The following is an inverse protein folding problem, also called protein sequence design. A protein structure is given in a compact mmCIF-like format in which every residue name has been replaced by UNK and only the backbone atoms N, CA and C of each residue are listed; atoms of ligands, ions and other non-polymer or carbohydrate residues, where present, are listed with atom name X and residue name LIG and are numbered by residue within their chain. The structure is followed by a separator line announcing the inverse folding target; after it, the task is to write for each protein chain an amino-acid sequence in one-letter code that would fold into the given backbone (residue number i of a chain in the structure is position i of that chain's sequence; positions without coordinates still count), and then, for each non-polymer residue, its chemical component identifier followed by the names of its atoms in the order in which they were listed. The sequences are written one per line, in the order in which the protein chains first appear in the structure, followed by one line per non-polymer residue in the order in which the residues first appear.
data_IF_460192363185
#
_entry.id   IF_460192363185
#
_cell.length_a   1.000
_cell.length_b   1.000
_cell.length_c   1.000
_cell.angle_alpha   90.00
_cell.angle_beta   90.00
_cell.angle_gamma   90.00
#
_symmetry.space_group_name_H-M   'P 1'
#
loop_
_entity.id
_entity.type
_entity.pdbx_description
1 polymer ?
#
# COMPACT_ATOMS: atom_id res chain seq x y z
N UNK A 1 -0.22 53.97 -26.36
CA UNK A 1 0.04 53.85 -25.16
C UNK A 1 -1.52 53.37 -24.76
N UNK A 2 -1.10 51.86 -23.92
CA UNK A 2 -1.95 50.85 -23.62
C UNK A 2 -2.79 50.11 -24.37
N UNK A 3 -2.20 48.79 -24.72
CA UNK A 3 -2.20 47.55 -24.85
C UNK A 3 -3.82 47.16 -24.50
N UNK A 4 -4.25 46.35 -25.31
CA UNK A 4 -5.91 46.03 -25.38
C UNK A 4 -5.65 44.52 -25.98
N UNK A 5 -5.23 43.58 -25.56
CA UNK A 5 -5.42 42.17 -25.97
C UNK A 5 -7.07 41.49 -25.97
N UNK A 6 -7.76 41.09 -27.10
CA UNK A 6 -8.56 40.64 -26.99
C UNK A 6 -8.81 39.58 -27.71
N UNK A 7 -9.39 38.28 -27.01
CA UNK A 7 -9.23 36.84 -27.43
C UNK A 7 -9.97 36.65 -28.95
N UNK A 8 -9.69 35.94 -30.21
CA UNK A 8 -9.94 35.29 -30.81
C UNK A 8 -10.04 34.25 -31.40
N UNK A 9 -11.37 33.57 -31.34
CA UNK A 9 -11.88 32.30 -31.82
C UNK A 9 -10.99 31.28 -32.79
N UNK A 10 -11.00 30.38 -32.64
CA UNK A 10 -10.52 29.16 -33.59
C UNK A 10 -11.37 29.33 -34.58
N UNK A 11 -12.26 29.09 -35.53
CA UNK A 11 -12.52 28.64 -36.81
C UNK A 11 -11.95 27.88 -37.54
N UNK A 12 -12.22 26.55 -37.69
CA UNK A 12 -11.89 25.68 -38.75
C UNK A 12 -12.15 25.74 -40.47
N UNK A 13 -10.48 25.45 -41.10
CA UNK A 13 -10.73 25.99 -42.99
C UNK A 13 -10.41 24.78 -43.05
N UNK A 14 -10.68 23.70 -43.75
CA UNK A 14 -10.18 22.59 -44.56
C UNK A 14 -9.81 22.72 -45.89
N UNK A 15 -8.46 21.88 -46.09
CA UNK A 15 -7.38 22.11 -47.66
C UNK A 15 -7.92 21.66 -48.33
N UNK A 16 -7.57 22.27 -49.82
CA UNK A 16 -7.75 21.23 -50.81
C UNK A 16 -6.16 22.05 -51.73
N UNK A 17 -5.48 21.08 -52.27
CA UNK A 17 -4.18 21.27 -52.93
C UNK A 17 -3.72 20.39 -54.21
N UNK A 18 -3.45 21.11 -55.56
CA UNK A 18 -3.64 19.97 -56.60
C UNK A 18 -2.05 19.23 -56.67
N UNK A 19 -1.79 18.57 -57.70
CA UNK A 19 -0.79 17.35 -57.78
C UNK A 19 0.57 18.33 -58.22
N UNK A 20 0.97 18.33 -57.59
CA UNK A 20 2.89 18.69 -57.99
C UNK A 20 3.52 19.29 -56.85
N UNK A 21 3.72 19.18 -55.61
CA UNK A 21 4.30 19.54 -54.88
C UNK A 21 5.16 18.98 -54.03
N UNK A 22 6.40 19.23 -53.74
CA UNK A 22 7.33 17.86 -53.50
C UNK A 22 7.36 18.86 -51.33
N UNK A 23 6.55 17.33 -51.15
CA UNK A 23 6.69 17.79 -49.44
C UNK A 23 7.81 17.82 -48.88
N UNK A 24 8.62 18.64 -48.42
CA UNK A 24 9.37 18.46 -47.43
C UNK A 24 9.28 18.27 -46.09
N UNK A 25 9.12 16.80 -45.63
CA UNK A 25 9.03 17.25 -43.89
C UNK A 25 10.29 17.99 -43.36
N UNK A 26 9.95 18.52 -42.73
CA UNK A 26 11.35 19.37 -41.73
C UNK A 26 10.16 18.75 -40.14
N UNK A 27 11.32 17.20 -39.97
CA UNK A 27 10.69 17.43 -38.52
C UNK A 27 11.67 18.15 -37.83
N UNK A 28 10.79 19.15 -37.28
CA UNK A 28 11.95 19.82 -35.86
C UNK A 28 11.61 19.08 -34.76
N UNK A 29 12.42 18.15 -34.29
CA UNK A 29 12.45 17.66 -33.17
C UNK A 29 12.77 18.32 -31.63
N UNK A 30 11.52 19.19 -31.79
CA UNK A 30 11.70 20.06 -30.29
C UNK A 30 12.31 18.87 -29.57
N UNK A 31 13.47 19.14 -29.33
CA UNK A 31 14.49 18.75 -27.95
C UNK A 31 13.45 19.69 -26.67
N UNK A 32 12.71 19.52 -26.25
CA UNK A 32 11.71 19.82 -25.16
C UNK A 32 13.61 19.63 -23.93
N UNK A 33 14.19 20.77 -23.99
CA UNK A 33 14.99 20.62 -23.00
C UNK A 33 14.25 20.93 -21.52
N UNK A 34 13.89 19.41 -21.02
CA UNK A 34 13.21 19.88 -19.54
C UNK A 34 14.01 20.79 -18.67
N UNK A 35 13.92 22.25 -18.99
CA UNK A 35 14.41 22.94 -17.70
C UNK A 35 13.47 22.43 -16.46
N UNK A 36 14.78 21.61 -15.26
CA UNK A 36 13.83 21.19 -14.19
C UNK A 36 14.22 22.86 -13.39
N UNK A 37 12.79 23.06 -13.81
CA UNK A 37 12.57 24.28 -12.55
C UNK A 37 12.74 23.20 -11.23
N UNK A 38 13.71 24.31 -10.78
CA UNK A 38 13.91 23.49 -9.00
C UNK A 38 12.72 23.73 -8.07
N UNK A 39 12.14 22.54 -7.80
CA UNK A 39 11.00 22.54 -6.65
C UNK A 39 10.82 23.88 -6.01
N UNK A 40 9.71 24.91 -6.24
CA UNK A 40 9.60 25.66 -4.76
C UNK A 40 8.90 25.29 -3.85
N UNK A 41 9.19 24.89 -2.59
CA UNK A 41 8.19 24.42 -1.94
C UNK A 41 7.70 25.96 -0.54
N UNK A 42 6.36 25.96 -1.56
CA UNK A 42 5.51 26.91 -0.89
C UNK A 42 5.34 27.19 1.07
N UNK A 43 4.83 27.88 1.77
CA UNK A 43 4.98 28.24 3.26
C UNK A 43 3.94 26.57 3.69
N UNK A 44 4.50 26.15 4.65
CA UNK A 44 3.92 25.27 5.22
C UNK A 44 2.70 25.83 6.03
N UNK A 45 1.54 25.72 6.22
CA UNK A 45 0.18 25.56 6.82
C UNK A 45 0.31 24.64 7.88
N UNK A 46 -0.63 24.75 9.32
CA UNK A 46 0.09 23.78 10.44
C UNK A 46 -1.33 24.42 11.04
N UNK A 47 -1.91 23.42 11.94
CA UNK A 47 -3.19 22.90 12.12
C UNK A 47 -3.32 22.95 14.26
N UNK A 48 -2.40 23.41 14.47
CA UNK A 48 -2.03 23.38 15.95
C UNK A 48 -3.19 22.77 17.03
N UNK A 49 -4.33 23.30 16.50
CA UNK A 49 -5.80 22.75 16.89
C UNK A 49 -6.51 21.15 17.01
N UNK A 50 -5.61 20.64 16.57
CA UNK A 50 -6.06 19.04 15.93
C UNK A 50 -5.66 17.91 16.98
N UNK A 51 -5.01 18.67 17.88
CA UNK A 51 -3.86 17.50 18.37
C UNK A 51 -2.83 16.49 17.75
N UNK A 52 -2.12 15.68 17.59
CA UNK A 52 -1.18 15.09 17.07
C UNK A 52 -1.70 14.12 15.95
N UNK A 53 -1.28 14.36 14.75
CA UNK A 53 -1.80 14.16 13.84
C UNK A 53 -0.25 13.25 13.60
N UNK A 54 0.29 12.50 13.53
CA UNK A 54 1.84 11.69 13.30
C UNK A 54 1.83 11.00 12.01
N UNK A 55 0.68 11.02 11.70
CA UNK A 55 1.33 9.99 10.68
C UNK A 55 0.18 10.25 8.68
N UNK A 56 0.46 10.16 8.12
CA UNK A 56 -0.43 10.05 6.83
C UNK A 56 -0.85 8.99 6.39
N UNK A 57 -2.07 8.60 6.44
CA UNK A 57 -2.61 7.10 6.66
C UNK A 57 -2.97 6.97 5.35
N UNK A 58 -3.43 7.89 4.52
CA UNK A 58 -4.29 7.48 3.25
C UNK A 58 -3.50 8.91 2.19
N UNK A 59 -3.68 9.03 0.95
CA UNK A 59 -4.07 9.75 -0.12
C UNK A 59 -4.87 9.35 -0.80
N UNK A 60 -5.62 10.27 -1.23
CA UNK A 60 -6.98 9.28 -2.51
C UNK A 60 -7.59 11.10 -2.94
N UNK A 61 -8.50 10.96 -3.86
CA UNK A 61 -9.30 11.81 -4.16
C UNK A 61 -10.85 11.60 -2.97
N UNK A 62 -11.23 12.17 -2.18
CA UNK A 62 -12.15 11.92 -0.83
C UNK A 62 -12.80 12.97 -1.42
N UNK A 63 -12.88 13.69 -2.44
CA UNK A 63 -13.99 14.67 -2.83
C UNK A 63 -14.25 14.78 -4.22
N UNK A 64 -13.88 14.06 -4.96
CA UNK A 64 -13.80 13.72 -6.49
C UNK A 64 -13.57 15.07 -7.44
N UNK A 65 -12.37 15.57 -6.77
CA UNK A 65 -11.97 17.13 -7.64
C UNK A 65 -10.88 16.66 -8.64
N UNK A 66 -10.26 15.96 -8.65
CA UNK A 66 -9.16 15.15 -9.02
C UNK A 66 -7.91 15.35 -8.81
N UNK A 67 -8.00 15.97 -7.61
CA UNK A 67 -6.53 16.11 -6.78
C UNK A 67 -6.69 15.30 -5.80
N UNK A 68 -5.26 14.92 -5.59
CA UNK A 68 -4.62 14.16 -4.48
C UNK A 68 -4.98 14.98 -2.69
N UNK A 69 -6.04 14.04 -2.11
CA UNK A 69 -6.58 14.99 -0.51
C UNK A 69 -5.74 13.98 0.43
N UNK A 70 -5.45 14.15 1.38
CA UNK A 70 -4.63 13.22 2.86
C UNK A 70 -5.71 13.18 3.53
N UNK A 71 -5.57 11.78 4.14
CA UNK A 71 -5.86 11.63 5.39
C UNK A 71 -5.33 11.21 6.10
N UNK A 72 -4.69 12.08 7.70
CA UNK A 72 -3.98 11.86 8.03
C UNK A 72 -4.74 11.36 10.05
N UNK A 73 -3.46 10.57 10.89
CA UNK A 73 -4.09 10.05 11.72
C UNK A 73 -2.68 9.86 12.86
N UNK A 74 -3.18 9.70 14.49
CA UNK A 74 -2.35 10.05 14.90
C UNK A 74 -2.30 9.20 16.16
N UNK A 75 -1.67 8.59 16.61
CA UNK A 75 -0.95 7.42 17.90
C UNK A 75 -1.74 8.99 19.16
N UNK A 76 -2.93 8.32 19.96
CA UNK A 76 -3.35 9.16 21.09
C UNK A 76 -2.06 8.79 22.24
N UNK A 77 -1.48 9.92 22.64
CA UNK A 77 -0.59 8.99 23.51
C UNK A 77 -0.73 8.18 24.76
N UNK A 78 -0.67 6.97 24.95
CA UNK A 78 -0.98 6.06 25.76
C UNK A 78 -0.92 6.96 27.17
N UNK A 79 -2.19 6.80 27.84
CA UNK A 79 -2.16 6.81 29.50
C UNK A 79 -2.15 5.19 29.83
N UNK A 80 -0.68 5.18 30.24
CA UNK A 80 0.07 3.53 30.51
C UNK A 80 -0.75 3.15 31.81
N UNK A 81 -2.02 3.72 32.02
CA UNK A 81 -3.06 3.04 32.92
C UNK A 81 -3.85 1.57 32.52
N UNK A 82 -3.37 0.26 32.52
CA UNK A 82 -3.85 -0.43 32.43
C UNK A 82 -3.45 -2.10 31.66
N UNK A 83 -3.98 -3.14 31.65
CA UNK A 83 -3.53 -4.40 31.38
C UNK A 83 -3.49 -4.12 29.31
N UNK A 84 -2.79 -4.33 28.90
CA UNK A 84 -2.45 -3.60 27.02
C UNK A 84 -3.80 -4.85 26.41
N UNK A 85 -4.07 -5.88 26.98
CA UNK A 85 -5.10 -6.40 26.21
C UNK A 85 -6.95 -5.87 26.77
N UNK A 86 -6.63 -4.62 27.79
CA UNK A 86 -8.02 -3.89 27.73
C UNK A 86 -7.60 -2.44 26.82
N UNK A 87 -6.86 -2.53 25.89
CA UNK A 87 -6.26 -1.44 25.63
C UNK A 87 -7.09 -1.32 23.54
N UNK A 88 -8.47 -0.74 24.04
CA UNK A 88 -9.11 -0.32 22.74
C UNK A 88 -9.01 0.95 22.65
N UNK A 89 -7.95 1.57 22.65
CA UNK A 89 -7.80 3.07 22.01
C UNK A 89 -8.62 3.47 20.56
N UNK A 90 -9.00 4.29 20.63
CA UNK A 90 -9.69 5.23 19.55
C UNK A 90 -8.15 5.87 18.27
N UNK A 91 -8.24 6.45 17.49
CA UNK A 91 -7.48 7.16 16.52
C UNK A 91 -8.65 8.52 15.96
N UNK A 92 -8.53 9.60 16.51
CA UNK A 92 -8.52 10.35 15.07
C UNK A 92 -8.69 10.85 14.23
N UNK A 93 -9.32 10.68 13.39
CA UNK A 93 -8.47 11.19 12.28
C UNK A 93 -8.83 12.54 11.52
N UNK A 94 -8.44 13.53 10.55
CA UNK A 94 -8.70 14.50 9.74
C UNK A 94 -8.18 14.45 8.14
N UNK A 95 -9.19 14.94 7.57
CA UNK A 95 -9.30 14.45 6.17
C UNK A 95 -8.76 15.84 5.11
N UNK A 96 -8.04 16.36 4.81
CA UNK A 96 -7.68 17.58 4.12
C UNK A 96 -7.58 17.52 2.46
N UNK A 97 -8.46 18.37 2.25
CA UNK A 97 -8.64 18.73 0.70
C UNK A 97 -7.84 19.19 0.03
N UNK A 98 -6.79 18.70 -1.44
CA UNK A 98 -5.60 19.32 -1.81
C UNK A 98 -6.39 20.53 -2.65
N UNK A 99 -5.96 21.17 -2.44
CA UNK A 99 -6.01 22.73 -3.52
C UNK A 99 -5.54 22.65 -4.26
N UNK A 100 -6.15 23.60 -5.39
CA UNK A 100 -5.23 23.81 -6.79
C UNK A 100 -3.89 24.50 -6.31
N UNK A 101 -3.44 25.24 -5.76
CA UNK A 101 -2.26 25.64 -5.48
C UNK A 101 -1.15 25.26 -4.39
N UNK A 102 -1.89 24.08 -4.48
CA UNK A 102 -0.88 23.12 -3.41
C UNK A 102 -1.09 23.20 -1.72
N UNK A 103 -1.68 23.81 -1.48
CA UNK A 103 -2.45 24.16 -0.01
C UNK A 103 -3.64 22.84 0.51
N UNK A 104 -3.84 22.50 1.16
CA UNK A 104 -4.32 21.87 1.90
C UNK A 104 -5.91 22.02 3.39
N UNK A 105 -7.17 22.26 2.90
CA UNK A 105 -8.34 22.45 3.73
C UNK A 105 -8.75 21.57 4.22
N UNK A 106 -8.81 21.59 5.68
CA UNK A 106 -8.98 20.68 6.46
C UNK A 106 -10.69 20.42 6.40
N UNK A 107 -11.06 19.04 6.48
CA UNK A 107 -12.76 18.48 6.10
C UNK A 107 -13.24 17.78 7.49
N UNK A 108 -13.66 18.91 8.55
CA UNK A 108 -14.07 17.99 9.83
C UNK A 108 -15.19 16.97 9.96
N UNK A 109 -16.07 17.43 8.79
CA UNK A 109 -17.29 16.69 8.75
C UNK A 109 -17.23 15.35 7.79
N UNK A 110 -15.91 14.88 7.07
CA UNK A 110 -16.47 13.87 6.26
C UNK A 110 -16.08 12.43 6.48
N UNK A 111 -15.83 12.52 8.49
CA UNK A 111 -15.86 10.99 8.95
C UNK A 111 -16.78 11.57 9.91
N UNK A 112 -17.97 10.84 10.31
CA UNK A 112 -18.92 10.42 11.01
C UNK A 112 -18.43 9.40 12.43
N UNK A 113 -17.70 9.99 12.99
CA UNK A 113 -17.26 9.30 14.27
C UNK A 113 -15.54 9.30 14.17
N UNK A 114 -15.28 8.08 15.33
CA UNK A 114 -13.72 7.82 15.26
C UNK A 114 -13.57 6.32 15.30
N UNK A 115 -12.11 6.11 14.45
CA UNK A 115 -11.80 4.96 14.36
C UNK A 115 -11.11 4.57 15.47
N UNK A 116 -11.76 3.07 15.79
CA UNK A 116 -11.22 1.95 16.61
C UNK A 116 -9.81 1.31 16.38
N UNK A 117 -9.25 1.92 16.29
CA UNK A 117 -7.31 1.33 16.07
C UNK A 117 -6.61 2.41 16.65
N UNK A 118 -5.75 1.34 17.36
CA UNK A 118 -4.38 2.24 17.98
C UNK A 118 -3.60 2.66 17.17
N UNK A 119 -3.22 1.84 16.30
CA UNK A 119 -2.30 2.33 15.41
C UNK A 119 -2.91 1.72 13.53
N UNK A 120 -3.67 2.84 13.28
CA UNK A 120 -4.29 2.76 12.04
C UNK A 120 -3.16 1.83 11.15
N UNK A 121 -3.65 1.18 10.22
CA UNK A 121 -3.43 0.73 8.80
C UNK A 121 -4.43 0.67 7.93
N UNK A 122 -4.37 1.82 6.95
CA UNK A 122 -5.44 2.60 6.21
C UNK A 122 -5.13 1.79 4.67
N UNK A 123 -6.54 1.39 3.78
CA UNK A 123 -6.25 1.26 2.43
C UNK A 123 -7.49 2.26 2.16
N UNK A 124 -7.18 2.59 1.20
CA UNK A 124 -8.40 3.96 0.80
C UNK A 124 -8.47 3.29 -0.48
N UNK A 125 -9.47 3.58 -1.13
CA UNK A 125 -10.21 2.40 -2.25
C UNK A 125 -11.81 2.71 -2.52
N UNK A 126 -12.40 2.75 -4.01
CA UNK A 126 -13.57 2.56 -4.08
C UNK A 126 -14.16 0.86 -3.73
N UNK A 127 -14.49 0.44 -2.46
CA UNK A 127 -14.52 -0.84 -2.45
C UNK A 127 -16.21 -1.24 -2.68
N UNK A 128 -16.88 -0.46 -3.14
CA UNK A 128 -18.66 -0.48 -3.11
C UNK A 128 -18.84 -0.17 -4.90
N UNK A 129 -17.57 0.17 -5.59
CA UNK A 129 -18.11 0.84 -6.79
C UNK A 129 -18.64 1.94 -7.52
N UNK A 130 -19.04 2.48 -6.30
CA UNK A 130 -19.70 3.68 -6.60
C UNK A 130 -19.13 5.19 -6.74
N UNK A 131 -17.40 5.12 -7.20
CA UNK A 131 -16.63 5.96 -7.73
C UNK A 131 -16.85 6.82 -6.11
N UNK A 132 -16.82 6.47 -5.18
CA UNK A 132 -16.30 7.41 -4.18
C UNK A 132 -15.26 7.09 -3.12
N UNK A 133 -14.30 7.15 -2.53
CA UNK A 133 -13.23 6.41 -1.80
C UNK A 133 -13.88 6.08 -0.64
N UNK A 134 -14.05 4.82 -0.08
CA UNK A 134 -13.81 4.21 1.21
C UNK A 134 -12.42 3.85 1.83
N UNK A 135 -12.87 3.45 2.67
CA UNK A 135 -11.65 3.12 3.52
C UNK A 135 -11.75 1.32 4.40
N UNK A 136 -10.55 0.71 4.40
CA UNK A 136 -10.30 -0.40 4.72
C UNK A 136 -9.29 -0.48 5.56
N UNK A 137 -10.22 -0.36 7.16
CA UNK A 137 -9.25 0.02 8.21
C UNK A 137 -9.03 -1.34 9.35
N UNK A 138 -7.57 -1.24 9.71
CA UNK A 138 -6.71 -2.59 10.39
C UNK A 138 -5.72 -1.95 11.59
N UNK A 139 -5.81 -2.60 12.65
CA UNK A 139 -4.68 -1.92 13.45
C UNK A 139 -3.46 -2.77 13.28
N UNK A 140 -2.04 -2.01 13.58
CA UNK A 140 -1.09 -2.98 13.78
C UNK A 140 -1.04 -3.33 14.82
N UNK A 141 -1.81 -2.92 16.02
CA UNK A 141 -2.13 -3.70 17.30
C UNK A 141 -0.26 -3.45 18.49
N UNK A 142 -0.66 -4.28 19.74
CA UNK A 142 0.18 -3.94 20.13
C UNK A 142 1.09 -5.11 20.98
N UNK A 143 2.57 -4.92 20.76
CA UNK A 143 2.99 -6.34 21.48
C UNK A 143 3.05 -6.28 23.10
N UNK A 144 3.05 -7.62 23.72
CA UNK A 144 2.95 -7.35 25.10
C UNK A 144 4.02 -8.73 25.45
N UNK A 145 4.76 -8.19 26.74
CA UNK A 145 5.73 -9.74 26.94
C UNK A 145 6.80 -10.31 26.36
N UNK A 146 7.19 -10.77 26.92
CA UNK A 146 8.82 -12.02 25.48
C UNK A 146 8.18 -12.60 24.89
N UNK A 147 6.79 -13.39 24.95
CA UNK A 147 6.36 -13.84 23.80
C UNK A 147 5.46 -13.17 22.37
N UNK A 148 5.58 -11.88 22.81
CA UNK A 148 5.15 -10.81 21.77
C UNK A 148 3.92 -11.60 21.16
N UNK A 149 3.12 -11.28 22.24
CA UNK A 149 1.51 -11.07 22.28
C UNK A 149 0.98 -10.51 21.63
N UNK A 150 0.53 -9.96 20.68
CA UNK A 150 0.24 -9.00 19.79
C UNK A 150 -1.56 -9.00 20.17
N UNK A 151 -1.88 -7.83 20.39
CA UNK A 151 -3.04 -7.35 20.43
C UNK A 151 -3.85 -6.39 19.26
N UNK A 152 -5.15 -6.74 18.75
CA UNK A 152 -5.11 -5.34 17.75
C UNK A 152 -6.73 -4.94 18.28
N UNK A 153 -7.34 -4.24 17.24
CA UNK A 153 -8.71 -3.84 17.09
C UNK A 153 -9.43 -4.52 15.93
N UNK A 154 -10.56 -4.70 16.12
CA UNK A 154 -11.67 -5.83 15.05
C UNK A 154 -11.14 -4.59 13.31
N UNK A 155 -10.98 -5.00 12.51
CA UNK A 155 -11.02 -4.27 11.53
C UNK A 155 -12.56 -3.62 11.22
N UNK A 156 -12.48 -2.57 10.34
CA UNK A 156 -13.91 -1.70 10.23
C UNK A 156 -13.77 -1.55 8.83
N UNK A 157 -14.49 -1.81 7.91
CA UNK A 157 -14.76 -1.03 6.73
C UNK A 157 -15.66 0.31 7.09
N UNK A 158 -15.17 1.40 6.03
CA UNK A 158 -15.92 2.91 6.33
C UNK A 158 -16.23 3.34 4.68
N UNK A 159 -17.60 3.37 4.75
CA UNK A 159 -17.78 3.34 3.04
C UNK A 159 -18.49 5.19 2.94
N UNK A 160 -17.48 5.79 2.09
CA UNK A 160 -18.51 6.76 1.73
C UNK A 160 -20.29 6.49 1.48
N UNK A 161 -20.65 7.79 1.92
CA UNK A 161 -22.09 7.35 1.35
C UNK A 161 -22.93 8.31 0.50
N UNK A 162 -23.75 8.55 0.26
CA UNK A 162 -24.58 9.80 -1.35
C UNK A 162 -23.97 10.75 -0.52
N UNK A 163 -23.65 11.58 0.79
CA UNK A 163 -23.60 12.87 1.10
C UNK A 163 -22.11 13.07 1.37
N UNK A 164 -21.21 11.98 0.86
CA UNK A 164 -19.62 11.73 0.85
C UNK A 164 -18.62 11.83 1.99
N UNK A 165 -20.01 11.66 2.97
CA UNK A 165 -19.50 11.06 4.77
C UNK A 165 -19.11 9.33 4.93
N UNK A 166 -17.89 9.57 4.81
CA UNK A 166 -17.39 8.17 5.87
C UNK A 166 -18.04 7.50 6.67
N UNK A 167 -18.72 6.30 7.12
CA UNK A 167 -19.82 5.68 8.34
C UNK A 167 -18.94 4.26 8.11
N UNK A 168 -18.41 3.96 9.78
CA UNK A 168 -18.19 2.35 9.45
C UNK A 168 -19.13 1.48 9.27
N UNK A 169 -19.03 0.17 9.07
CA UNK A 169 -19.60 -1.30 8.25
C UNK A 169 -18.38 -2.25 9.57
N UNK A 170 -19.29 -3.03 9.96
CA UNK A 170 -18.90 -4.40 10.46
C UNK A 170 -18.34 -5.27 9.79
N UNK A 171 -18.40 -5.13 8.42
CA UNK A 171 -17.92 -5.80 7.01
C UNK A 171 -16.72 -7.15 7.02
N UNK A 172 -15.91 -6.20 7.66
CA UNK A 172 -14.69 -6.86 7.56
C UNK A 172 -14.27 -7.80 8.73
N UNK A 173 -14.82 -7.13 9.90
CA UNK A 173 -14.99 -8.20 11.39
C UNK A 173 -15.63 -9.16 11.23
N UNK A 174 -16.71 -8.71 10.44
CA UNK A 174 -17.61 -9.99 10.23
C UNK A 174 -17.03 -11.49 9.56
N UNK A 175 -15.98 -10.62 9.05
CA UNK A 175 -15.78 -12.06 7.63
C UNK A 175 -14.32 -12.69 8.83
N UNK A 176 -14.24 -11.94 9.27
CA UNK A 176 -12.62 -12.63 10.07
C UNK A 176 -13.37 -13.40 11.42
N UNK A 177 -14.56 -13.18 12.04
CA UNK A 177 -15.13 -13.58 12.52
C UNK A 177 -15.75 -14.91 12.54
N UNK A 178 -16.40 -14.84 10.98
CA UNK A 178 -17.10 -16.16 10.30
C UNK A 178 -15.76 -17.08 9.94
N UNK A 179 -14.44 -16.97 9.56
CA UNK A 179 -13.14 -17.23 9.00
C UNK A 179 -12.48 -17.83 10.82
N UNK A 180 -13.21 -17.00 11.66
CA UNK A 180 -12.26 -17.72 13.18
C UNK A 180 -13.30 -19.06 14.11
N UNK A 181 -14.47 -18.78 13.49
CA UNK A 181 -15.62 -19.95 13.67
C UNK A 181 -15.13 -21.13 12.96
N UNK A 182 -14.91 -21.06 12.12
CA UNK A 182 -14.46 -22.04 10.93
C UNK A 182 -13.28 -23.06 11.50
N UNK A 183 -12.25 -22.02 11.80
CA UNK A 183 -10.82 -22.76 11.51
C UNK A 183 -10.16 -21.18 13.25
N UNK A 184 -10.41 -21.77 13.93
CA UNK A 184 -9.67 -21.43 15.01
C UNK A 184 -8.11 -21.26 15.35
N UNK A 185 -7.82 -20.51 15.79
CA UNK A 185 -5.78 -20.43 16.26
C UNK A 185 -5.25 -21.76 16.24
N UNK A 186 -4.44 -21.88 15.89
CA UNK A 186 -3.77 -23.04 16.35
C UNK A 186 -3.44 -24.35 15.38
N UNK A 187 -4.35 -23.65 13.83
CA UNK A 187 -3.99 -25.20 13.39
C UNK A 187 -3.71 -23.38 11.83
N UNK A 188 -4.26 -23.41 10.94
CA UNK A 188 -5.11 -22.41 9.67
C UNK A 188 -5.54 -21.06 9.67
N UNK A 189 -6.05 -21.05 11.03
CA UNK A 189 -6.92 -20.34 11.08
C UNK A 189 -6.50 -19.02 11.73
N UNK A 190 -7.48 -18.14 12.03
CA UNK A 190 -7.68 -16.30 12.09
C UNK A 190 -7.42 -16.07 13.43
N UNK A 191 -7.14 -15.92 14.01
CA UNK A 191 -7.09 -15.01 15.41
C UNK A 191 -8.38 -14.36 15.56
N UNK A 192 -9.14 -14.59 17.28
CA UNK A 192 -10.61 -13.59 17.17
C UNK A 192 -10.54 -11.92 16.02
N UNK A 193 -11.26 -11.75 15.84
CA UNK A 193 -11.15 -10.15 15.56
C UNK A 193 -10.63 -8.99 16.30
N UNK A 194 -10.78 -9.07 17.58
CA UNK A 194 -10.04 -8.54 18.71
C UNK A 194 -8.67 -8.76 18.74
N UNK A 195 -8.42 -9.82 18.55
CA UNK A 195 -6.42 -10.10 18.55
C UNK A 195 -6.17 -10.10 17.08
N UNK A 196 -6.64 -9.23 16.26
CA UNK A 196 -6.24 -9.42 14.77
C UNK A 196 -5.33 -8.48 14.71
N UNK A 197 -4.20 -8.45 14.22
CA UNK A 197 -3.24 -7.28 14.43
C UNK A 197 -2.58 -7.07 12.60
N UNK A 198 -2.07 -6.15 11.85
CA UNK A 198 -1.63 -6.94 10.78
C UNK A 198 -0.07 -5.62 10.65
N UNK A 199 0.42 -5.89 9.34
CA UNK A 199 1.53 -5.14 9.54
C UNK A 199 1.44 -3.86 8.39
N UNK A 200 0.57 -4.23 7.14
CA UNK A 200 0.45 -3.74 6.20
C UNK A 200 -0.97 -4.54 5.33
N UNK A 201 -1.22 -3.31 4.72
CA UNK A 201 -2.62 -4.18 4.04
C UNK A 201 -1.87 -3.64 2.36
N UNK A 202 -2.70 -4.31 1.51
CA UNK A 202 -3.28 -3.79 0.32
C UNK A 202 -4.13 -4.09 -1.26
N UNK A 203 -4.87 -3.05 -1.78
CA UNK A 203 -6.44 -3.53 -2.34
C UNK A 203 -5.92 -4.21 -3.85
N UNK A 204 -6.68 -4.75 -4.15
CA UNK A 204 -6.52 -5.46 -5.56
C UNK A 204 -7.58 -6.19 -6.31
N UNK A 205 -8.34 -6.11 -7.61
CA UNK A 205 -9.37 -7.02 -7.85
C UNK A 205 -8.59 -8.35 -8.11
N UNK A 206 -8.43 -9.32 -7.15
CA UNK A 206 -7.68 -10.82 -7.71
C UNK A 206 -8.47 -11.60 -8.06
N UNK A 207 -9.91 -11.43 -8.41
CA UNK A 207 -10.51 -12.84 -9.15
C UNK A 207 -10.91 -12.29 -10.42
N UNK A 208 -10.62 -10.90 -10.72
CA UNK A 208 -11.73 -10.51 -12.04
C UNK A 208 -12.62 -10.31 -12.12
N UNK A 209 -13.25 -9.87 -10.78
CA UNK A 209 -14.87 -9.85 -10.59
C UNK A 209 -15.44 -8.64 -10.74
N UNK A 210 -14.45 -7.15 -10.54
CA UNK A 210 -15.10 -5.86 -10.94
C UNK A 210 -14.89 -5.56 -9.32
N UNK A 211 -14.28 -6.12 -8.14
CA UNK A 211 -14.40 -5.91 -6.78
C UNK A 211 -13.42 -5.80 -5.98
N UNK A 212 -12.71 -4.59 -5.31
CA UNK A 212 -11.46 -4.60 -4.79
C UNK A 212 -11.15 -5.30 -3.72
N UNK A 213 -10.52 -6.41 -3.89
CA UNK A 213 -10.16 -7.17 -2.92
C UNK A 213 -9.23 -6.87 -1.71
N UNK A 214 -8.81 -7.05 -0.65
CA UNK A 214 -7.60 -6.69 0.30
C UNK A 214 -7.00 -8.54 -0.04
N UNK A 215 -5.26 -7.94 0.40
CA UNK A 215 -4.22 -8.80 0.90
C UNK A 215 -3.94 -8.13 2.52
N UNK A 216 -4.06 -8.75 3.17
CA UNK A 216 -3.97 -8.52 4.96
C UNK A 216 -2.42 -8.87 5.73
N UNK A 217 -1.06 -8.29 5.36
CA UNK A 217 -0.13 -8.87 6.26
C UNK A 217 -0.30 -9.30 7.76
N UNK A 218 0.17 -10.09 8.21
CA UNK A 218 0.08 -10.80 9.62
C UNK A 218 1.55 -10.30 10.40
N UNK A 219 0.77 -9.83 11.47
CA UNK A 219 2.10 -9.83 12.51
C UNK A 219 3.00 -10.40 13.01
N UNK A 220 2.31 -11.62 13.08
CA UNK A 220 2.97 -13.21 14.08
C UNK A 220 1.88 -12.51 15.02
N UNK A 221 2.78 -13.51 16.39
CA UNK A 221 2.21 -13.60 17.65
C UNK A 221 0.38 -14.17 17.76
N UNK A 222 -0.56 -13.91 17.63
CA UNK A 222 -1.68 -14.45 18.36
C UNK A 222 -2.39 -14.62 16.45
N UNK A 223 -1.43 -13.46 15.65
CA UNK A 223 -2.26 -13.46 14.59
C UNK A 223 -1.32 -14.20 13.43
N UNK A 224 -1.02 -15.65 13.66
CA UNK A 224 -0.31 -16.11 12.43
C UNK A 224 -0.49 -16.11 10.90
N UNK A 225 -1.66 -15.79 10.55
CA UNK A 225 -1.70 -15.97 8.92
C UNK A 225 -1.83 -14.71 8.56
N UNK A 226 -0.96 -14.55 7.15
CA UNK A 226 -1.76 -13.52 6.56
C UNK A 226 -3.05 -14.12 5.84
N UNK A 227 -4.05 -13.58 4.98
CA UNK A 227 -4.70 -13.97 4.04
C UNK A 227 -5.52 -12.58 3.26
N UNK A 228 -6.17 -13.18 2.56
CA UNK A 228 -6.95 -12.18 1.98
C UNK A 228 -8.58 -12.34 2.16
N UNK A 229 -8.88 -11.39 1.99
CA UNK A 229 -10.27 -10.52 2.63
C UNK A 229 -10.99 -10.49 0.79
N UNK A 230 -11.86 -11.65 0.24
CA UNK A 230 -12.83 -11.36 -0.65
C UNK A 230 -13.75 -10.09 -0.74
N UNK A 231 -14.16 -9.90 -1.70
CA UNK A 231 -15.13 -8.93 -1.58
C UNK A 231 -16.40 -9.22 -2.18
N UNK A 232 -17.41 -9.72 -1.96
CA UNK A 232 -18.33 -10.36 -2.22
C UNK A 232 -19.23 -9.75 -3.35
N UNK A 233 -18.48 -8.07 -3.32
CA UNK A 233 -19.70 -7.63 -4.50
C UNK A 233 -21.27 -7.08 -3.53
N UNK A 234 -21.24 -6.82 -2.59
CA UNK A 234 -22.48 -7.14 -1.75
C UNK A 234 -22.47 -6.07 -0.14
N UNK A 235 -21.13 -5.11 -0.31
CA UNK A 235 -20.72 -4.70 0.60
C UNK A 235 -20.07 -5.68 1.82
N UNK A 236 -20.01 -6.67 1.47
CA UNK A 236 -19.43 -8.04 2.18
C UNK A 236 -18.18 -8.58 2.04
N UNK A 237 -17.40 -9.11 3.37
CA UNK A 237 -16.31 -9.76 2.56
C UNK A 237 -15.98 -11.26 2.73
N UNK A 238 -15.05 -12.54 2.83
CA UNK A 238 -14.77 -13.72 3.38
C UNK A 238 -13.56 -13.26 3.25
N UNK A 239 -13.36 -13.98 4.38
CA UNK A 239 -11.39 -14.46 4.87
C UNK A 239 -11.26 -15.33 4.30
N UNK A 240 -10.25 -15.59 3.57
CA UNK A 240 -9.51 -16.67 2.88
C UNK A 240 -8.07 -17.32 3.25
N UNK A 241 -7.50 -18.46 3.27
CA UNK A 241 -6.27 -18.76 3.70
C UNK A 241 -5.59 -19.79 2.87
N UNK A 242 -6.49 -20.00 1.99
CA UNK A 242 -6.25 -21.22 0.96
C UNK A 242 -5.77 -21.06 -0.29
N UNK A 243 -6.03 -19.33 -0.96
CA UNK A 243 -5.68 -19.09 -2.20
C UNK A 243 -4.03 -18.91 -2.55
N UNK A 244 -3.50 -19.59 -1.81
CA UNK A 244 -1.69 -19.97 -2.06
C UNK A 244 -1.29 -21.01 -1.23
N UNK A 245 0.10 -21.57 -1.31
CA UNK A 245 0.62 -22.11 -0.02
C UNK A 245 0.65 -21.76 1.07
N UNK A 246 1.04 -22.40 1.98
CA UNK A 246 1.35 -22.10 3.33
C UNK A 246 2.64 -21.62 3.39
N UNK A 247 3.80 -21.32 2.69
CA UNK A 247 4.79 -20.74 2.60
C UNK A 247 4.73 -19.56 2.27
N UNK A 248 3.58 -18.87 1.62
CA UNK A 248 3.00 -17.44 1.88
C UNK A 248 2.56 -16.93 2.97
N UNK A 249 1.44 -17.52 3.53
CA UNK A 249 0.84 -16.89 4.53
C UNK A 249 1.03 -17.37 6.07
N UNK A 250 1.47 -18.62 6.36
CA UNK A 250 1.55 -19.24 7.78
C UNK A 250 2.84 -18.61 8.38
N UNK A 251 2.92 -17.80 9.20
CA UNK A 251 4.01 -17.06 10.18
C UNK A 251 3.85 -17.86 11.55
N UNK A 252 3.59 -19.34 11.59
CA UNK A 252 3.73 -19.74 12.45
C UNK A 252 5.51 -20.19 13.90
N UNK A 253 4.90 -20.16 15.11
CA UNK A 253 6.40 -20.16 15.89
C UNK A 253 6.97 -21.24 15.45
N UNK A 254 8.37 -21.16 15.13
CA UNK A 254 9.24 -20.12 15.65
C UNK A 254 9.29 -18.91 14.35
N UNK A 255 8.50 -19.20 12.96
CA UNK A 255 8.66 -18.34 11.87
C UNK A 255 7.62 -16.81 12.18
N UNK A 256 7.95 -16.13 12.59
CA UNK A 256 7.43 -15.03 12.84
C UNK A 256 8.02 -14.28 11.65
N UNK A 257 7.14 -13.37 11.12
CA UNK A 257 7.33 -11.96 9.85
C UNK A 257 7.88 -12.03 9.19
N UNK A 258 7.40 -12.69 7.97
CA UNK A 258 8.08 -12.70 6.96
C UNK A 258 8.10 -11.74 5.97
N UNK A 259 6.74 -11.09 5.29
CA UNK A 259 6.97 -9.92 4.97
C UNK A 259 6.80 -8.91 5.56
N UNK A 260 6.42 -7.68 4.65
CA UNK A 260 6.48 -6.16 4.84
C UNK A 260 5.78 -5.33 4.20
N UNK A 261 6.96 -5.02 2.99
CA UNK A 261 6.35 -4.03 1.86
C UNK A 261 5.80 -5.07 1.37
N UNK A 262 4.56 -4.71 0.01
CA UNK A 262 3.57 -5.67 -0.46
C UNK A 262 3.64 -4.70 -1.58
N UNK A 263 3.30 -4.83 -2.80
CA UNK A 263 1.79 -4.66 -3.41
C UNK A 263 1.60 -5.23 -4.52
N UNK A 264 0.39 -4.84 -5.32
CA UNK A 264 -0.29 -5.58 -6.25
C UNK A 264 0.37 -4.75 -7.89
N UNK A 265 0.67 -5.99 -8.83
CA UNK A 265 0.67 -5.53 -9.94
C UNK A 265 0.38 -6.58 -10.48
N UNK A 266 0.78 -6.09 -12.22
CA UNK A 266 0.46 -7.77 -13.12
C UNK A 266 2.01 -7.77 -13.93
N UNK A 267 2.86 -8.61 -13.93
CA UNK A 267 3.93 -9.00 -13.85
C UNK A 267 4.60 -9.46 -15.48
N UNK A 268 2.92 -10.41 -15.47
CA UNK A 268 3.31 -10.88 -17.19
C UNK A 268 2.23 -10.57 -18.14
N UNK A 269 1.58 -9.32 -18.30
CA UNK A 269 0.40 -9.07 -18.70
C UNK A 269 -0.50 -9.29 -19.03
N UNK A 270 -0.96 -10.48 -18.42
CA UNK A 270 -2.25 -11.36 -18.42
C UNK A 270 -3.47 -10.81 -18.01
N UNK A 271 -3.29 -9.68 -17.30
CA UNK A 271 -4.24 -8.73 -16.51
C UNK A 271 -5.03 -9.52 -15.05
N UNK A 272 -4.08 -10.20 -14.70
CA UNK A 272 -4.34 -10.75 -13.05
C UNK A 272 -3.40 -10.20 -12.36
N UNK A 273 -4.25 -9.57 -11.35
CA UNK A 273 -3.04 -8.86 -10.37
C UNK A 273 -2.01 -10.31 -9.71
N UNK A 274 -1.01 -9.92 -9.86
CA UNK A 274 -0.02 -10.62 -8.84
C UNK A 274 0.44 -9.49 -7.68
N UNK A 275 1.23 -10.61 -6.56
CA UNK A 275 1.38 -10.14 -5.35
C UNK A 275 3.03 -10.29 -5.13
N UNK A 276 3.53 -9.04 -5.18
CA UNK A 276 4.79 -8.75 -4.52
C UNK A 276 5.14 -8.46 -2.96
N UNK A 277 6.19 -8.96 -2.78
CA UNK A 277 6.27 -9.53 -1.54
C UNK A 277 7.32 -9.36 -0.79
N UNK A 278 7.92 -8.48 0.05
CA UNK A 278 8.71 -7.76 0.54
C UNK A 278 9.65 -8.86 2.05
N UNK A 279 10.79 -9.12 1.73
CA UNK A 279 11.03 -10.21 3.16
C UNK A 279 11.64 -9.48 3.70
N UNK A 280 11.17 -9.87 4.81
CA UNK A 280 11.87 -9.24 6.34
C UNK A 280 13.07 -10.28 6.78
N UNK A 281 14.43 -10.42 6.98
CA UNK A 281 15.36 -10.78 7.07
C UNK A 281 16.34 -10.77 8.23
N UNK A 282 16.56 -12.71 8.82
CA UNK A 282 17.27 -12.63 10.17
C UNK A 282 16.87 -11.98 11.58
N UNK A 283 15.09 -12.02 11.26
CA UNK A 283 14.43 -12.07 12.87
C UNK A 283 14.30 -13.47 13.16
N UNK A 284 14.75 -14.58 12.26
CA UNK A 284 14.78 -16.05 12.95
C UNK A 284 15.87 -16.21 11.98
N UNK A 285 16.85 -17.45 12.22
CA UNK A 285 17.90 -18.15 11.48
C UNK A 285 17.38 -18.66 10.24
N UNK A 286 16.14 -19.56 10.28
CA UNK A 286 15.27 -19.62 8.80
C UNK A 286 15.15 -19.04 7.75
N UNK A 287 15.53 -17.29 8.11
CA UNK A 287 15.31 -16.50 7.23
C UNK A 287 16.36 -15.82 6.44
N UNK A 288 17.50 -16.30 7.42
CA UNK A 288 18.59 -15.52 6.27
C UNK A 288 19.36 -15.83 5.17
N UNK A 289 18.62 -16.47 4.18
CA UNK A 289 18.64 -17.03 3.08
C UNK A 289 17.72 -16.36 2.28
N UNK A 290 16.19 -15.85 2.79
CA UNK A 290 14.90 -15.67 2.23
C UNK A 290 15.28 -14.50 1.15
N UNK A 291 14.56 -14.97 -0.21
CA UNK A 291 14.28 -13.95 -0.84
C UNK A 291 13.09 -12.80 -0.75
N UNK A 292 12.66 -11.24 -1.20
CA UNK A 292 11.56 -11.09 -1.43
C UNK A 292 11.23 -12.15 -2.23
N UNK A 293 9.57 -12.35 -2.87
CA UNK A 293 8.94 -12.95 -3.63
C UNK A 293 8.27 -12.36 -4.64
N UNK A 294 8.00 -12.96 -5.77
CA UNK A 294 6.09 -12.33 -6.84
C UNK A 294 5.00 -13.74 -6.19
N UNK A 295 3.84 -13.86 -5.46
CA UNK A 295 3.31 -14.82 -6.07
C UNK A 295 2.28 -14.55 -7.47
N UNK A 296 2.48 -15.12 -8.23
CA UNK A 296 1.44 -15.58 -9.54
C UNK A 296 0.17 -15.81 -9.36
N UNK A 297 -0.61 -15.01 -9.98
CA UNK A 297 -2.15 -15.29 -9.95
C UNK A 297 -2.41 -16.17 -11.18
N UNK A 298 -3.55 -17.05 -10.90
CA UNK A 298 -4.08 -17.67 -11.92
C UNK A 298 -5.22 -16.89 -12.67
N UNK A 299 -5.52 -16.02 -12.96
CA UNK A 299 -6.83 -15.58 -12.73
C UNK A 299 -8.39 -15.72 -12.27
N UNK A 300 -8.12 -16.44 -11.11
CA UNK A 300 -9.03 -16.81 -10.30
C UNK A 300 -8.62 -16.62 -8.61
N UNK A 301 -8.03 -15.53 -8.50
CA UNK A 301 -7.41 -14.96 -7.54
C UNK A 301 -6.64 -16.06 -6.38
N UNK A 302 -5.89 -17.05 -7.36
CA UNK A 302 -5.32 -18.24 -6.73
C UNK A 302 -3.81 -18.29 -6.92
N UNK A 303 -2.62 -18.10 -6.02
CA UNK A 303 -1.48 -18.17 -6.73
C UNK A 303 -0.77 -19.42 -6.37
N UNK A 304 -0.68 -20.12 -7.36
CA UNK A 304 -0.03 -21.58 -7.17
C UNK A 304 1.54 -21.06 -7.90
N UNK A 305 1.89 -20.64 -8.10
CA UNK A 305 3.89 -20.30 -9.08
C UNK A 305 4.32 -18.89 -7.78
N UNK A 306 5.53 -19.16 -7.44
CA UNK A 306 6.04 -17.79 -6.67
C UNK A 306 7.31 -17.87 -7.57
N UNK A 307 7.87 -16.29 -7.63
CA UNK A 307 9.25 -16.53 -8.73
C UNK A 307 9.84 -15.40 -6.88
N UNK A 308 11.29 -16.25 -7.28
CA UNK A 308 12.36 -15.49 -6.27
C UNK A 308 12.64 -14.10 -6.35
N UNK A 309 12.73 -13.31 -5.96
CA UNK A 309 13.50 -11.94 -6.47
C UNK A 309 15.07 -12.20 -6.17
N UNK A 310 16.13 -11.51 -6.95
CA UNK A 310 17.37 -11.20 -6.78
C UNK A 310 17.73 -10.98 -5.21
N UNK A 311 19.11 -11.49 -4.93
CA UNK A 311 19.29 -10.85 -3.71
C UNK A 311 20.43 -10.02 -3.87
N UNK A 312 20.58 -8.84 -2.94
CA UNK A 312 21.51 -8.06 -3.08
C UNK A 312 22.81 -8.53 -1.64
N UNK A 313 23.91 -8.14 -1.54
CA UNK A 313 24.57 -8.26 -0.61
C UNK A 313 24.13 -7.18 0.73
N UNK A 314 23.50 -5.83 0.47
CA UNK A 314 22.63 -5.53 1.41
C UNK A 314 22.06 -6.54 2.63
N UNK A 315 21.47 -7.18 1.88
CA UNK A 315 20.65 -8.37 2.73
C UNK A 315 21.31 -9.01 3.87
N UNK A 316 22.30 -9.27 3.47
CA UNK A 316 23.43 -9.47 5.02
C UNK A 316 23.16 -8.52 6.35
N UNK A 317 22.37 -8.98 7.31
CA UNK A 317 22.21 -8.24 8.37
C UNK A 317 20.58 -8.54 8.66
N UNK A 318 19.98 -8.18 9.76
CA UNK A 318 18.57 -7.97 9.71
C UNK A 318 17.85 -6.67 8.71
N UNK A 319 17.52 -7.09 7.95
CA UNK A 319 17.15 -6.32 6.80
C UNK A 319 15.37 -6.64 6.44
N UNK A 320 14.90 -5.31 6.44
CA UNK A 320 13.35 -5.33 5.92
C UNK A 320 13.05 -4.57 4.58
N UNK A 321 12.45 -5.04 3.72
CA UNK A 321 11.94 -4.14 2.82
C UNK A 321 10.46 -3.95 3.42
N UNK A 322 10.83 -2.24 3.16
CA UNK A 322 9.64 -1.24 3.46
C UNK A 322 9.11 -0.52 2.84
N UNK A 323 9.48 -0.96 1.51
CA UNK A 323 8.50 -0.38 1.00
C UNK A 323 8.92 -1.80 -1.04
N UNK A 324 7.75 -1.83 -1.48
CA UNK A 324 7.83 -2.21 -3.15
C UNK A 324 7.05 -1.36 -3.63
N UNK A 325 7.29 -0.60 -5.23
CA UNK A 325 6.74 -0.48 -5.42
C UNK A 325 7.30 -0.53 -7.37
N UNK A 326 5.81 -0.83 -8.39
CA UNK A 326 6.38 -1.11 -9.42
C UNK A 326 5.83 0.11 -10.53
N UNK A 327 6.64 -0.08 -11.68
CA UNK A 327 6.85 1.36 -12.58
C UNK A 327 7.74 0.31 -13.68
N UNK A 328 7.58 0.64 -15.11
CA UNK A 328 7.81 0.36 -16.26
C UNK A 328 9.70 1.06 -16.38
N UNK A 329 10.89 0.75 -15.99
CA UNK A 329 11.52 1.45 -15.75
C UNK A 329 12.51 1.48 -17.46
N UNK A 330 12.18 0.68 -18.28
CA UNK A 330 13.13 0.25 -19.59
C UNK A 330 12.44 0.90 -20.75
N UNK A 331 10.99 0.89 -20.20
CA UNK A 331 9.69 1.23 -21.46
C UNK A 331 9.56 -0.59 -22.74
N UNK A 332 10.03 -1.39 -21.86
CA UNK A 332 10.05 -2.34 -22.60
C UNK A 332 8.13 -3.25 -22.49
N UNK A 333 7.11 -2.36 -21.56
CA UNK A 333 6.12 -2.87 -21.31
C UNK A 333 5.76 -3.83 -20.58
N UNK A 334 6.75 -4.50 -19.59
CA UNK A 334 6.67 -5.53 -18.25
C UNK A 334 6.94 -4.09 -17.40
N UNK A 335 5.96 -4.64 -16.12
CA UNK A 335 6.11 -3.95 -15.00
C UNK A 335 7.26 -4.51 -13.86
N UNK A 336 8.17 -3.80 -13.93
CA UNK A 336 9.58 -3.38 -13.09
C UNK A 336 9.25 -3.28 -11.37
N UNK A 337 9.64 -4.13 -10.48
CA UNK A 337 10.36 -3.67 -9.57
C UNK A 337 11.28 -2.69 -8.36
N UNK A 338 11.38 -1.45 -7.94
CA UNK A 338 11.97 -0.79 -7.00
C UNK A 338 11.52 -1.30 -5.39
N UNK A 339 12.41 -2.19 -5.37
CA UNK A 339 12.37 -2.43 -3.41
C UNK A 339 13.27 -1.47 -2.32
N UNK A 340 12.48 -1.40 -1.45
CA UNK A 340 13.46 -0.02 -0.39
C UNK A 340 13.69 -0.58 1.03
N UNK A 341 15.02 -1.19 1.06
CA UNK A 341 16.12 -2.24 1.96
C UNK A 341 15.86 -1.02 3.26
N UNK A 342 15.84 -1.54 4.32
CA UNK A 342 16.19 -0.81 5.96
C UNK A 342 16.59 -2.28 6.58
N UNK A 343 17.93 -1.37 7.19
CA UNK A 343 18.70 -2.68 7.81
C UNK A 343 19.16 -2.14 9.26
N UNK A 344 18.73 -2.51 10.20
CA UNK A 344 18.58 -2.62 11.88
C UNK A 344 20.02 -3.33 12.53
N UNK A 345 20.64 -2.94 13.55
CA UNK A 345 21.73 -3.73 14.12
C UNK A 345 21.33 -4.91 14.99
N UNK A 346 20.02 -5.28 15.40
CA UNK A 346 20.00 -6.80 15.90
C UNK A 346 18.10 -6.98 15.37
N UNK A 347 17.65 -8.27 15.73
CA UNK A 347 16.15 -8.69 15.50
C UNK A 347 15.21 -8.13 16.65
N UNK A 348 15.84 -7.78 18.10
CA UNK A 348 15.16 -7.76 19.14
C UNK A 348 15.64 -6.45 19.86
N UNK A 349 14.68 -6.01 20.38
CA UNK A 349 14.70 -4.35 20.82
C UNK A 349 14.80 -3.17 20.31
N UNK A 350 14.58 -1.79 20.51
CA UNK A 350 14.79 -1.08 19.96
C UNK A 350 16.17 -1.11 18.95
N UNK A 351 15.60 -1.43 17.47
CA UNK A 351 16.87 -1.64 16.48
C UNK A 351 17.57 -0.41 16.29
N UNK A 352 18.95 -0.02 16.40
CA UNK A 352 19.72 1.11 15.64
C UNK A 352 19.56 1.13 13.96
N UNK A 353 19.09 1.54 13.77
CA UNK A 353 19.15 2.16 11.92
C UNK A 353 20.87 2.10 12.00
N UNK A 354 21.20 1.20 10.73
CA UNK A 354 22.57 0.92 10.20
C UNK A 354 22.86 1.24 8.71
N UNK A 355 21.08 1.14 8.26
CA UNK A 355 21.15 1.78 6.66
C UNK A 355 20.18 1.88 6.28
N UNK A 356 20.72 1.86 4.66
CA UNK A 356 19.60 1.53 3.64
C UNK A 356 20.12 1.66 2.50
N UNK A 357 19.20 0.68 1.08
CA UNK A 357 19.63 0.28 0.39
C UNK A 357 18.61 0.38 -0.94
N UNK A 358 18.18 0.92 -2.03
CA UNK A 358 17.02 0.88 -3.06
C UNK A 358 17.84 -0.49 -4.39
N UNK A 359 16.68 -1.20 -4.27
CA UNK A 359 17.12 -2.53 -5.38
C UNK A 359 16.30 -1.68 -6.48
N UNK A 360 16.70 -1.71 -7.83
CA UNK A 360 16.06 -1.86 -9.09
C UNK A 360 16.36 -3.07 -9.31
N UNK A 361 14.91 -3.77 -9.64
CA UNK A 361 14.77 -5.11 -10.48
C UNK A 361 13.69 -4.74 -11.65
N UNK A 362 14.57 -5.14 -13.05
CA UNK A 362 14.13 -5.33 -14.14
C UNK A 362 13.36 -6.73 -14.66
N UNK A 363 11.83 -6.62 -14.99
CA UNK A 363 11.53 -7.67 -15.21
C UNK A 363 11.57 -8.12 -16.83
N UNK A 364 12.12 -9.59 -16.83
CA UNK A 364 12.34 -10.14 -17.97
C UNK A 364 11.65 -10.76 -19.15
N UNK A 365 10.71 -10.28 -18.88
CA UNK A 365 9.58 -10.43 -19.92
C UNK A 365 7.87 -11.43 -18.87
N UNK A 366 8.14 -11.26 -17.78
CA UNK A 366 7.27 -12.05 -16.73
C UNK A 366 7.48 -13.14 -15.70
N UNK A 367 8.33 -13.73 -16.27
CA UNK A 367 8.83 -15.10 -15.86
C UNK A 367 10.03 -14.38 -14.69
N UNK A 368 10.63 -13.65 -14.66
CA UNK A 368 11.80 -13.56 -13.61
C UNK A 368 12.22 -12.32 -13.98
N UNK A 369 13.24 -11.56 -12.53
CA UNK A 369 13.85 -10.35 -12.52
C UNK A 369 15.10 -10.35 -12.34
N UNK A 370 15.71 -9.48 -13.18
CA UNK A 370 17.39 -8.84 -13.14
C UNK A 370 17.60 -7.54 -12.12
N UNK A 371 18.53 -8.03 -11.33
CA UNK A 371 18.80 -6.83 -10.31
C UNK A 371 20.03 -5.99 -11.82
N UNK A 372 19.43 -4.42 -11.68
CA UNK A 372 19.80 -3.54 -12.84
C UNK A 372 20.42 -2.11 -11.66
N UNK A 373 20.49 -2.69 -10.27
CA UNK A 373 20.34 -1.33 -9.55
C UNK A 373 21.67 -0.19 -10.06
N UNK A 374 22.77 -0.74 -10.08
CA UNK A 374 23.83 0.15 -10.32
C UNK A 374 23.81 0.70 -11.97
N UNK A 375 22.77 -0.15 -12.75
CA UNK A 375 22.23 0.88 -14.05
C UNK A 375 21.61 2.20 -13.69
N UNK A 376 20.51 2.17 -13.17
CA UNK A 376 19.55 2.83 -12.69
C UNK A 376 19.68 3.59 -11.41
N UNK A 377 20.16 3.18 -10.61
CA UNK A 377 20.47 4.21 -9.15
C UNK A 377 21.81 4.42 -8.72
N UNK A 378 22.72 3.55 -9.82
CA UNK A 378 24.60 4.02 -9.71
C UNK A 378 24.78 3.48 -8.58
N UNK A 379 25.88 3.90 -7.69
CA UNK A 379 26.32 3.48 -6.56
C UNK A 379 25.86 4.09 -5.42
N UNK A 380 25.49 3.27 -4.31
CA UNK A 380 24.62 3.35 -2.95
C UNK A 380 25.59 3.35 -2.07
N UNK A 381 25.49 4.14 -0.98
CA UNK A 381 26.51 3.72 -0.21
C UNK A 381 26.02 2.77 0.88
N UNK A 382 26.70 2.12 0.48
CA UNK A 382 26.51 0.49 1.91
C UNK A 382 27.17 1.22 3.29
N UNK A 383 26.19 0.29 3.98
CA UNK A 383 26.32 0.73 5.67
C UNK A 383 27.81 0.50 6.23
#
# INVERSE_FOLDING_TARGET
MVRGKRETELSRGLFMLRPGAVIVFVTMVLEATASSREPSFSRVETYPEMGRLDYILAVADFNDDGRDDILAGGREEAVLDGQPEDRHDTTALAVFFGQEDGTFEHAPDLIDGTIEAWQPIVVAADFNNDEQIDLAVFDAGVFVGEESVGYGNPPQLWLSDDDGVLRSSDSLSDAVTAEHALRPPGGKGLSAPADLHIKSAAAGDIDNDGDLDLWVESTGGKNVNSHFMVNNGDETFTSELDRATDAVYRNAPPDHWRHFGHTFLDIDNDGDPDLALGTIRRSFPAFETAVSIVVVNDGTGHYPERIGLPRVDFNEGYTSIRFVTHFDFNADGFEDLLLVHARNSRPMGPPAFTGRHLQALINDGGESFVDETPTWLGAQRLP
#
